data_IF_392985155732
#
_entry.id   IF_392985155732
#
_cell.length_a   1.000
_cell.length_b   1.000
_cell.length_c   1.000
_cell.angle_alpha   90.00
_cell.angle_beta   90.00
_cell.angle_gamma   90.00
#
_symmetry.space_group_name_H-M   'P 1'
#
loop_
_entity.id
_entity.type
_entity.pdbx_description
1 polymer ?
#
# COMPACT_ATOMS: atom_id res chain seq x y z
N UNK A 1 -2.34 -7.54 3.11
CA UNK A 1 -2.59 -6.00 3.27
C UNK A 1 -3.69 -6.01 2.02
N UNK A 2 -4.41 -5.32 2.35
CA UNK A 2 -5.36 -5.27 1.19
C UNK A 2 -6.51 -4.17 1.67
N UNK A 3 -7.25 -3.71 0.97
CA UNK A 3 -8.31 -2.39 1.23
C UNK A 3 -9.93 -2.73 2.04
N UNK A 4 -9.87 -4.53 2.05
CA UNK A 4 -10.90 -4.93 2.72
C UNK A 4 -10.95 -4.78 4.41
N UNK A 5 -10.32 -5.30 4.79
CA UNK A 5 -10.01 -5.32 6.14
C UNK A 5 -8.85 -5.08 6.90
N UNK A 6 -8.62 -4.25 8.16
CA UNK A 6 -6.81 -4.25 8.65
C UNK A 6 -6.94 -4.31 10.26
N UNK A 7 -6.87 -5.38 10.30
CA UNK A 7 -6.49 -5.57 12.47
C UNK A 7 -7.88 -6.40 12.64
N UNK A 8 -8.80 -6.47 11.63
CA UNK A 8 -9.90 -6.91 11.74
C UNK A 8 -10.85 -6.36 11.91
N UNK A 9 -10.50 -5.05 11.68
CA UNK A 9 -11.68 -3.72 11.35
C UNK A 9 -12.18 -3.73 9.78
N UNK A 10 -13.64 -3.52 9.41
CA UNK A 10 -13.87 -3.42 8.10
C UNK A 10 -13.66 -1.74 7.34
N UNK A 11 -12.53 -1.87 6.46
CA UNK A 11 -12.09 -0.64 6.00
C UNK A 11 -13.08 0.04 5.16
N UNK A 12 -13.34 1.66 4.70
CA UNK A 12 -14.88 2.33 4.79
C UNK A 12 -13.95 1.80 2.81
N UNK A 13 -12.72 1.56 2.39
CA UNK A 13 -12.35 1.37 1.54
C UNK A 13 -13.17 0.24 0.51
N UNK A 14 -12.80 -0.69 1.64
CA UNK A 14 -14.08 -2.22 0.50
C UNK A 14 -15.44 -1.95 0.26
N UNK A 15 -15.97 -0.45 0.55
CA UNK A 15 -17.23 0.15 0.28
C UNK A 15 -17.17 1.12 -0.97
N UNK A 16 -15.84 1.77 -0.87
CA UNK A 16 -15.82 2.66 -2.11
C UNK A 16 -15.41 1.85 -3.39
N UNK A 17 -14.31 0.58 -2.87
CA UNK A 17 -14.22 0.07 -4.04
C UNK A 17 -14.74 -0.66 -4.79
N UNK A 18 -16.41 -1.53 -3.99
CA UNK A 18 -17.09 -2.19 -4.48
C UNK A 18 -17.97 -1.19 -5.44
N UNK A 19 -18.40 -0.18 -4.67
CA UNK A 19 -19.25 0.88 -5.75
C UNK A 19 -18.50 1.78 -6.81
N UNK A 20 -17.09 1.53 -7.13
CA UNK A 20 -16.11 1.85 -7.92
C UNK A 20 -16.41 0.86 -9.23
N UNK A 21 -15.85 -0.62 -8.23
CA UNK A 21 -15.99 -1.58 -9.35
C UNK A 21 -17.07 -1.90 -10.12
N UNK A 22 -18.68 -2.13 -9.46
CA UNK A 22 -19.99 -1.74 -10.00
C UNK A 22 -19.57 -0.76 -10.72
N UNK A 23 -19.58 0.36 -11.09
CA UNK A 23 -19.33 1.67 -11.74
C UNK A 23 -19.11 1.20 -12.98
N UNK A 24 -17.55 0.68 -13.15
CA UNK A 24 -16.94 0.70 -14.30
C UNK A 24 -17.31 -0.67 -14.57
N UNK A 25 -17.04 -1.50 -14.00
CA UNK A 25 -17.72 -3.16 -14.52
C UNK A 25 -18.94 -3.13 -15.59
N UNK A 26 -20.17 -1.97 -15.16
CA UNK A 26 -21.46 -2.09 -15.24
C UNK A 26 -21.33 -0.95 -16.97
N UNK A 27 -20.19 -0.32 -17.50
CA UNK A 27 -19.99 0.45 -18.37
C UNK A 27 -20.30 -0.30 -19.96
N UNK A 28 -21.19 -0.18 -20.95
CA UNK A 28 -21.08 -0.29 -21.94
C UNK A 28 -20.17 -0.84 -22.66
N UNK A 29 -19.76 -2.10 -23.70
CA UNK A 29 -18.43 -1.70 -24.85
C UNK A 29 -19.07 -0.55 -25.55
N UNK A 30 -17.75 -0.32 -26.10
CA UNK A 30 -17.25 0.67 -27.28
C UNK A 30 -17.92 -0.02 -28.68
N UNK A 31 -19.64 0.73 -28.93
CA UNK A 31 -20.15 0.55 -30.37
C UNK A 31 -19.15 -0.15 -31.32
N UNK A 32 -18.03 0.66 -31.84
CA UNK A 32 -17.47 1.14 -32.64
C UNK A 32 -15.96 -0.32 -32.86
N UNK A 33 -15.59 -1.21 -31.41
CA UNK A 33 -15.14 -2.53 -31.82
C UNK A 33 -16.18 -3.32 -31.32
N UNK A 34 -17.49 -3.54 -30.76
CA UNK A 34 -18.41 -4.18 -30.44
C UNK A 34 -19.68 -4.20 -31.82
N UNK A 35 -19.25 -3.62 -32.31
CA UNK A 35 -20.57 -3.62 -33.72
C UNK A 35 -21.51 -2.92 -33.11
N UNK A 36 -22.35 -2.27 -33.81
CA UNK A 36 -23.68 -0.78 -33.75
C UNK A 36 -25.13 -1.69 -33.63
N UNK A 37 -25.49 -2.98 -33.49
CA UNK A 37 -26.05 -3.63 -33.20
C UNK A 37 -25.88 -4.88 -31.50
N UNK A 38 -24.82 -5.13 -31.62
CA UNK A 38 -24.00 -6.17 -30.93
C UNK A 38 -23.64 -5.96 -29.54
N UNK A 39 -23.63 -4.50 -29.94
CA UNK A 39 -22.99 -3.91 -27.90
C UNK A 39 -24.34 -3.83 -27.16
N UNK A 40 -25.77 -3.64 -27.65
CA UNK A 40 -26.29 -3.62 -26.61
C UNK A 40 -26.84 -5.02 -25.84
N UNK A 41 -26.68 -5.98 -26.83
CA UNK A 41 -26.66 -7.51 -26.34
C UNK A 41 -25.41 -7.75 -24.96
N UNK A 42 -24.72 -7.57 -26.01
CA UNK A 42 -23.43 -8.10 -24.54
C UNK A 42 -23.11 -7.15 -23.58
N UNK A 43 -23.87 -5.78 -23.69
CA UNK A 43 -23.70 -5.10 -22.30
C UNK A 43 -25.00 -5.16 -21.34
N UNK A 44 -25.64 -5.91 -21.77
CA UNK A 44 -27.27 -6.32 -21.29
C UNK A 44 -26.85 -7.56 -20.41
N UNK A 45 -26.56 -8.89 -21.47
CA UNK A 45 -25.83 -10.35 -20.73
C UNK A 45 -24.51 -9.95 -19.58
N UNK A 46 -24.05 -8.99 -19.81
CA UNK A 46 -23.20 -8.17 -18.87
C UNK A 46 -23.74 -8.23 -17.95
N UNK A 47 -24.38 -7.24 -17.46
CA UNK A 47 -25.31 -6.51 -16.48
C UNK A 47 -26.12 -7.49 -15.76
N UNK A 48 -26.60 -8.56 -16.22
CA UNK A 48 -27.23 -9.75 -15.92
C UNK A 48 -25.96 -10.65 -14.99
N UNK A 49 -25.19 -10.71 -15.46
CA UNK A 49 -24.38 -11.73 -15.04
C UNK A 49 -22.98 -11.04 -14.34
N UNK A 50 -23.20 -9.66 -13.81
CA UNK A 50 -21.87 -8.94 -13.09
C UNK A 50 -22.43 -9.49 -11.70
N UNK A 51 -21.22 -9.90 -10.82
CA UNK A 51 -21.28 -10.08 -9.50
C UNK A 51 -21.64 -8.58 -8.75
N UNK A 52 -22.23 -8.55 -7.61
CA UNK A 52 -22.23 -7.51 -6.82
C UNK A 52 -21.42 -7.72 -5.88
N UNK A 53 -20.37 -7.23 -5.82
CA UNK A 53 -18.77 -7.54 -5.05
C UNK A 53 -19.08 -7.18 -3.47
N UNK A 54 -19.92 -5.87 -3.30
CA UNK A 54 -20.13 -5.74 -1.66
C UNK A 54 -20.40 -6.61 -0.51
N UNK A 55 -21.91 -7.21 -0.72
CA UNK A 55 -21.86 -8.30 0.14
C UNK A 55 -21.40 -9.26 -0.28
N UNK A 56 -20.69 -9.85 -1.10
CA UNK A 56 -19.39 -10.88 -1.31
C UNK A 56 -18.02 -10.87 -0.41
N UNK A 57 -17.61 -9.58 -0.88
CA UNK A 57 -16.66 -9.55 0.47
C UNK A 57 -16.80 -9.16 1.59
N UNK A 58 -17.94 -8.75 2.38
CA UNK A 58 -18.93 -8.81 3.84
C UNK A 58 -18.93 -9.71 3.92
N UNK A 59 -19.12 -10.97 3.35
CA UNK A 59 -18.81 -12.36 3.83
C UNK A 59 -17.34 -12.99 4.36
N UNK A 60 -16.53 -12.49 3.76
CA UNK A 60 -15.29 -12.98 4.20
C UNK A 60 -14.21 -11.90 4.91
N UNK A 61 -14.93 -12.05 6.48
CA UNK A 61 -14.04 -11.15 7.22
C UNK A 61 -12.53 -11.50 7.40
N UNK A 62 -12.70 -13.13 7.21
CA UNK A 62 -11.61 -14.09 7.91
C UNK A 62 -10.71 -14.06 7.11
N UNK A 63 -9.34 -13.98 7.10
CA UNK A 63 -8.18 -14.69 5.66
C UNK A 63 -8.57 -16.41 5.60
N UNK A 64 -9.90 -16.48 4.75
CA UNK A 64 -10.51 -17.62 4.39
C UNK A 64 -9.94 -18.29 2.40
N UNK A 65 -10.16 -19.11 2.23
CA UNK A 65 -10.34 -19.44 0.53
C UNK A 65 -10.47 -18.31 -0.22
N UNK A 66 -11.22 -17.54 0.02
CA UNK A 66 -11.16 -16.12 -0.77
C UNK A 66 -10.37 -15.56 -1.17
N UNK A 67 -9.66 -15.20 0.18
CA UNK A 67 -9.07 -14.16 0.13
C UNK A 67 -7.52 -15.22 -0.62
N UNK A 68 -7.28 -16.38 0.31
CA UNK A 68 -6.07 -16.83 -0.23
C UNK A 68 -5.87 -17.12 -1.77
N UNK A 69 -6.59 -17.35 -2.70
CA UNK A 69 -6.70 -17.62 -3.76
C UNK A 69 -5.88 -16.85 -5.04
N UNK A 70 -5.92 -14.90 -4.40
CA UNK A 70 -5.50 -14.15 -5.08
C UNK A 70 -4.13 -13.26 -3.94
N UNK A 71 -3.86 -14.16 -3.14
CA UNK A 71 -2.64 -13.75 -2.68
C UNK A 71 -1.24 -14.32 -2.94
N UNK A 72 -0.41 -13.57 -2.96
CA UNK A 72 0.72 -14.34 -3.57
C UNK A 72 1.43 -14.40 -2.59
N UNK A 73 1.28 -14.72 -1.20
CA UNK A 73 2.31 -14.77 0.13
C UNK A 73 1.99 -16.16 0.24
N UNK A 74 1.12 -16.55 -0.67
CA UNK A 74 0.53 -18.28 -0.59
C UNK A 74 2.07 -19.24 -1.55
N UNK A 75 2.53 -18.14 -2.51
CA UNK A 75 3.43 -19.40 -3.06
C UNK A 75 4.20 -18.06 -3.72
N UNK A 76 5.14 -17.83 -3.23
CA UNK A 76 6.05 -16.71 -3.67
C UNK A 76 7.04 -17.27 -5.37
N UNK A 77 6.91 -18.81 -4.79
CA UNK A 77 8.53 -19.19 -5.80
C UNK A 77 7.53 -19.37 -7.49
N UNK A 78 6.27 -19.21 -7.81
CA UNK A 78 5.42 -18.99 -8.44
C UNK A 78 5.91 -18.12 -9.42
N UNK A 79 6.12 -17.04 -8.87
CA UNK A 79 6.94 -15.87 -9.71
C UNK A 79 8.22 -16.09 -10.08
N UNK A 80 8.58 -16.52 -11.22
CA UNK A 80 9.48 -16.86 -12.09
C UNK A 80 10.07 -14.99 -12.96
N UNK A 81 9.54 -14.10 -13.21
CA UNK A 81 9.59 -12.86 -14.06
C UNK A 81 10.90 -12.11 -12.76
N UNK A 82 11.20 -11.27 -13.65
CA UNK A 82 11.68 -9.93 -12.82
C UNK A 82 10.88 -8.74 -12.38
N UNK A 83 10.85 -9.02 -11.13
CA UNK A 83 10.38 -7.66 -10.63
C UNK A 83 10.90 -6.44 -10.12
N UNK A 84 10.19 -5.29 -10.84
CA UNK A 84 10.44 -4.06 -9.78
C UNK A 84 9.68 -3.79 -9.10
N UNK A 85 9.33 -3.69 -7.89
CA UNK A 85 8.53 -3.12 -7.20
C UNK A 85 8.68 -1.80 -6.69
N UNK A 86 7.62 -0.63 -6.60
CA UNK A 86 7.54 0.44 -6.56
C UNK A 86 6.40 1.32 -5.77
N UNK A 87 6.83 1.62 -4.41
CA UNK A 87 5.24 2.10 -3.88
C UNK A 87 5.85 3.33 -2.78
N UNK A 88 4.49 3.79 -2.15
CA UNK A 88 5.20 5.16 -1.56
C UNK A 88 4.26 4.16 0.48
N UNK A 89 5.01 5.10 1.10
CA UNK A 89 4.92 5.40 2.34
C UNK A 89 3.48 5.88 2.97
N UNK A 90 2.82 6.95 2.41
CA UNK A 90 1.60 7.30 2.39
C UNK A 90 0.64 6.02 1.43
N UNK A 91 0.92 5.26 1.40
CA UNK A 91 0.06 4.07 0.76
C UNK A 91 -0.36 3.16 1.16
N UNK A 92 -1.99 2.45 0.91
CA UNK A 92 -2.11 1.41 2.11
C UNK A 92 -1.48 0.23 1.79
N UNK A 93 -0.80 -0.06 1.01
CA UNK A 93 0.38 -1.32 0.40
C UNK A 93 1.16 -1.61 0.99
N UNK A 94 1.58 0.11 1.93
CA UNK A 94 3.62 -0.10 1.79
C UNK A 94 4.01 -1.02 2.48
N UNK A 95 3.75 -2.22 2.67
CA UNK A 95 4.45 -3.43 3.50
C UNK A 95 4.19 -4.15 2.46
N UNK A 96 3.80 -4.33 1.00
CA UNK A 96 3.97 -5.20 -0.08
C UNK A 96 5.62 -5.18 -0.53
N UNK A 97 6.28 -4.13 -0.92
CA UNK A 97 7.67 -4.13 -1.54
C UNK A 97 8.85 -4.38 -0.54
N UNK A 98 8.62 -4.44 0.42
CA UNK A 98 9.42 -5.69 1.48
C UNK A 98 9.40 -6.54 1.52
N UNK A 99 8.17 -7.25 1.72
CA UNK A 99 7.53 -8.55 1.45
C UNK A 99 8.14 -9.15 0.46
N UNK A 100 7.53 -8.34 -1.05
CA UNK A 100 8.05 -8.76 -2.20
C UNK A 100 9.54 -9.33 -2.15
N UNK A 101 10.20 -8.22 -1.71
CA UNK A 101 11.77 -8.62 -1.91
C UNK A 101 12.69 -9.44 -1.23
N UNK A 102 12.08 -9.31 -0.17
CA UNK A 102 12.05 -10.24 1.00
C UNK A 102 12.00 -11.74 0.61
N UNK A 103 10.94 -12.24 -0.24
CA UNK A 103 10.70 -13.49 -0.55
C UNK A 103 10.50 -14.15 -2.18
N UNK A 104 10.45 -12.84 -3.12
CA UNK A 104 11.05 -13.78 -4.37
C UNK A 104 11.99 -13.92 -4.85
N UNK A 105 12.33 -15.07 -5.19
CA UNK A 105 13.87 -15.72 -5.91
C UNK A 105 14.40 -15.52 -7.40
N UNK A 106 13.30 -15.06 -7.99
CA UNK A 106 13.45 -14.38 -9.34
C UNK A 106 13.93 -12.67 -8.83
N UNK A 107 14.96 -12.19 -10.13
CA UNK A 107 15.53 -11.18 -10.16
C UNK A 107 14.34 -9.79 -9.62
N UNK A 108 14.88 -9.17 -8.26
CA UNK A 108 13.48 -8.36 -7.29
C UNK A 108 14.41 -7.16 -7.07
N UNK A 109 13.63 -6.08 -6.82
CA UNK A 109 14.22 -4.77 -6.80
C UNK A 109 13.00 -3.84 -5.75
N UNK A 110 13.26 -3.17 -4.93
CA UNK A 110 12.35 -2.47 -4.42
C UNK A 110 12.42 -0.65 -4.21
N UNK A 111 11.62 -0.14 -4.32
CA UNK A 111 11.78 1.56 -4.28
C UNK A 111 10.98 1.47 -3.38
N UNK A 112 10.57 2.92 -2.25
CA UNK A 112 10.07 3.18 -1.53
C UNK A 112 10.09 4.92 -1.05
N UNK A 113 8.96 5.46 -2.18
CA UNK A 113 8.93 6.69 -1.24
C UNK A 113 8.08 7.40 -0.50
N UNK A 114 7.90 8.79 -0.30
CA UNK A 114 6.95 9.31 0.54
C UNK A 114 5.60 9.32 0.03
N UNK A 115 5.32 9.09 -1.14
CA UNK A 115 4.25 8.81 -1.88
C UNK A 115 2.66 8.32 -1.40
N UNK A 116 1.65 9.07 -1.96
CA UNK A 116 0.07 8.65 -1.68
C UNK A 116 0.39 7.63 -3.01
N UNK A 117 -0.84 7.41 -2.90
CA UNK A 117 -1.56 6.03 -3.93
C UNK A 117 -1.72 6.35 -5.64
N UNK A 118 -0.81 6.32 -6.43
CA UNK A 118 0.28 7.39 -7.30
C UNK A 118 0.97 6.67 -7.98
N UNK A 119 1.29 7.02 -9.54
CA UNK A 119 2.85 6.94 -9.59
C UNK A 119 4.35 8.36 -9.23
N UNK A 120 5.13 7.45 -8.66
CA UNK A 120 5.90 8.60 -7.97
C UNK A 120 6.43 9.51 -9.18
N UNK A 121 6.26 9.20 -10.36
CA UNK A 121 6.81 10.70 -11.27
C UNK A 121 5.26 11.78 -11.23
N UNK A 122 4.23 11.66 -10.59
CA UNK A 122 3.28 12.90 -10.41
C UNK A 122 2.35 12.70 -9.20
N UNK A 123 3.12 12.00 -8.30
CA UNK A 123 2.78 11.22 -7.07
C UNK A 123 3.56 12.57 -6.06
N UNK A 124 2.73 12.71 -4.84
CA UNK A 124 2.68 13.90 -4.14
C UNK A 124 2.69 13.10 -2.25
N UNK A 125 3.61 13.39 -1.59
CA UNK A 125 4.52 14.52 -1.59
C UNK A 125 5.66 14.54 -2.58
N UNK A 126 6.25 15.45 -2.63
CA UNK A 126 7.67 15.55 -3.42
C UNK A 126 8.80 15.11 -2.34
N UNK A 127 9.95 14.41 -2.67
CA UNK A 127 10.47 14.67 -3.63
C UNK A 127 9.53 12.96 -4.94
N UNK A 128 9.62 13.56 -5.96
CA UNK A 128 9.77 12.42 -7.03
C UNK A 128 10.37 11.84 -7.29
N UNK A 129 10.15 10.65 -8.18
CA UNK A 129 11.08 9.91 -8.79
C UNK A 129 10.78 9.67 -10.11
N UNK A 130 11.86 9.89 -10.89
CA UNK A 130 11.82 9.32 -12.20
C UNK A 130 11.74 7.85 -12.48
N UNK A 131 9.96 7.89 -12.71
CA UNK A 131 9.13 6.52 -12.67
C UNK A 131 9.74 5.79 -13.78
N UNK A 132 9.25 6.15 -14.73
CA UNK A 132 9.26 5.93 -16.39
C UNK A 132 10.81 5.94 -16.48
N UNK A 133 11.87 6.38 -16.22
CA UNK A 133 13.85 6.19 -16.14
C UNK A 133 13.66 4.96 -15.70
N UNK A 134 13.38 4.76 -14.52
CA UNK A 134 13.56 3.09 -13.34
C UNK A 134 12.80 2.17 -14.14
N UNK A 135 11.34 2.47 -14.68
CA UNK A 135 10.82 1.42 -15.43
C UNK A 135 11.34 0.66 -16.73
N UNK A 136 11.62 2.35 -17.35
CA UNK A 136 12.47 2.03 -19.13
C UNK A 136 13.97 0.97 -18.45
N UNK A 137 14.65 1.33 -18.08
CA UNK A 137 15.97 0.32 -17.44
C UNK A 137 15.83 -0.85 -17.47
N UNK A 138 14.91 -1.29 -16.23
CA UNK A 138 14.72 -2.69 -15.99
C UNK A 138 13.45 -3.18 -17.25
N UNK A 139 12.55 -3.04 -18.28
CA UNK A 139 12.03 -3.33 -18.95
C UNK A 139 12.95 -3.33 -19.53
N UNK A 140 13.76 -2.46 -20.45
CA UNK A 140 15.33 -2.86 -21.40
C UNK A 140 16.00 -4.04 -20.93
N UNK A 141 16.48 -4.14 -19.80
CA UNK A 141 17.21 -5.09 -19.09
C UNK A 141 16.39 -6.72 -19.64
N UNK A 142 14.85 -6.95 -19.28
CA UNK A 142 14.49 -8.02 -18.87
C UNK A 142 13.61 -8.65 -20.09
N UNK A 143 13.29 -7.66 -20.74
CA UNK A 143 12.67 -7.68 -22.15
C UNK A 143 13.53 -7.83 -23.26
N UNK A 144 14.89 -7.34 -23.86
CA UNK A 144 15.34 -7.02 -24.70
C UNK A 144 16.74 -6.99 -24.47
N UNK A 145 16.94 -7.93 -23.56
CA UNK A 145 18.93 -7.92 -22.84
C UNK A 145 19.67 -6.93 -22.72
N UNK A 146 19.64 -5.74 -22.62
CA UNK A 146 20.33 -4.51 -23.07
C UNK A 146 20.66 -4.11 -22.16
N UNK A 147 22.07 -4.41 -21.92
CA UNK A 147 23.24 -3.67 -20.48
C UNK A 147 22.32 -2.61 -20.02
N UNK A 148 21.67 -2.21 -18.32
CA UNK A 148 21.28 -0.86 -18.16
C UNK A 148 21.75 -0.40 -16.68
N UNK A 149 22.54 -1.72 -16.09
CA UNK A 149 23.29 -1.76 -14.54
C UNK A 149 22.16 -1.91 -13.60
N UNK A 150 20.86 -2.50 -13.76
CA UNK A 150 20.37 -2.82 -12.95
C UNK A 150 20.48 -3.67 -12.23
N UNK A 151 21.44 -4.56 -12.57
CA UNK A 151 21.92 -6.09 -11.67
C UNK A 151 22.41 -5.58 -10.70
N UNK A 152 23.12 -4.29 -10.66
CA UNK A 152 23.77 -3.94 -9.70
C UNK A 152 23.35 -2.90 -8.85
N UNK A 153 21.90 -2.85 -9.28
CA UNK A 153 21.17 -1.74 -8.44
C UNK A 153 21.04 -2.38 -6.85
N UNK A 154 20.91 -1.44 -5.80
CA UNK A 154 20.75 -2.29 -4.63
C UNK A 154 18.81 -2.97 -4.79
N UNK A 155 19.22 -3.63 -3.37
CA UNK A 155 17.89 -4.69 -3.44
C UNK A 155 16.35 -3.66 -3.24
N UNK A 156 16.73 -2.70 -2.20
CA UNK A 156 15.81 -1.67 -1.71
C UNK A 156 16.30 -0.43 -1.15
N UNK A 157 15.69 0.34 -2.15
CA UNK A 157 15.90 1.53 -2.24
C UNK A 157 14.69 2.24 -0.97
N UNK A 158 14.78 3.02 0.45
CA UNK A 158 13.84 3.68 0.68
C UNK A 158 13.83 4.95 1.48
N UNK A 159 12.77 6.10 0.69
CA UNK A 159 13.13 6.99 1.21
C UNK A 159 12.68 7.51 2.75
N UNK A 160 13.77 7.67 3.69
CA UNK A 160 13.46 7.92 5.44
C UNK A 160 12.88 9.39 5.47
N UNK A 161 11.87 9.51 5.60
CA UNK A 161 11.44 11.34 5.70
C UNK A 161 11.51 12.01 7.04
N UNK A 162 11.81 13.11 7.14
CA UNK A 162 12.32 13.93 8.69
C UNK A 162 10.92 13.82 9.54
N UNK A 163 11.59 13.90 10.92
CA UNK A 163 10.47 14.23 11.78
C UNK A 163 9.93 15.96 11.14
N UNK A 164 8.44 15.97 10.89
CA UNK A 164 7.93 17.20 10.96
C UNK A 164 6.76 17.54 12.17
N UNK A 165 6.44 19.13 11.75
CA UNK A 165 4.31 18.82 12.82
C UNK A 165 3.97 18.34 11.72
N UNK A 166 2.64 17.38 12.49
CA UNK A 166 1.84 16.84 11.86
C UNK A 166 0.74 17.88 11.62
N UNK A 167 0.82 17.87 9.59
CA UNK A 167 -0.47 18.24 8.81
C UNK A 167 -1.15 17.45 8.12
N UNK A 168 -2.16 17.26 7.57
CA UNK A 168 -3.20 16.59 7.02
C UNK A 168 -2.79 16.71 5.92
N UNK A 169 -1.79 17.39 5.25
CA UNK A 169 -1.11 17.81 3.92
C UNK A 169 0.00 18.10 4.08
N UNK A 170 1.06 17.98 3.73
CA UNK A 170 2.99 18.04 3.12
C UNK A 170 2.86 18.03 1.54
N UNK A 171 3.22 19.18 1.05
CA UNK A 171 3.58 19.50 -0.08
C UNK A 171 4.42 18.67 -0.78
N UNK A 172 5.72 18.41 0.12
CA UNK A 172 7.03 17.77 0.59
C UNK A 172 7.46 17.72 1.38
N UNK A 173 8.09 16.10 1.44
CA UNK A 173 8.53 15.78 2.57
C UNK A 173 9.89 15.27 3.06
N UNK A 174 10.62 16.41 3.64
CA UNK A 174 11.60 16.66 3.77
C UNK A 174 12.57 14.59 4.89
N UNK A 175 13.94 14.50 4.41
CA UNK A 175 14.47 13.29 4.40
C UNK A 175 15.09 13.16 3.37
N UNK A 176 15.99 11.29 3.14
CA UNK A 176 17.13 10.86 2.81
C UNK A 176 16.71 10.06 2.56
N UNK A 177 17.05 9.38 0.73
CA UNK A 177 17.56 8.03 0.38
C UNK A 177 18.32 7.12 1.24
N UNK A 178 17.89 5.94 1.64
CA UNK A 178 18.53 4.92 2.13
C UNK A 178 18.75 3.85 0.78
N UNK A 179 19.64 3.05 0.91
CA UNK A 179 19.83 1.84 0.21
C UNK A 179 20.71 0.58 0.97
N UNK A 180 19.52 -0.43 0.30
CA UNK A 180 20.09 -1.43 1.24
C UNK A 180 20.68 -2.35 0.12
N UNK A 181 22.06 -2.97 -0.29
CA UNK A 181 22.57 -3.80 -1.32
C UNK A 181 21.58 -5.14 -1.16
N UNK A 182 21.42 -5.61 0.16
CA UNK A 182 20.66 -7.13 0.29
C UNK A 182 19.12 -6.71 1.08
N UNK A 183 18.09 -7.66 1.24
CA UNK A 183 17.06 -7.64 1.64
C UNK A 183 16.43 -8.49 1.96
N UNK A 184 16.12 -8.77 3.37
CA UNK A 184 16.28 -8.01 4.37
C UNK A 184 18.01 -8.03 4.76
N UNK A 185 18.47 -6.63 5.46
CA UNK A 185 19.53 -6.18 5.82
C UNK A 185 20.29 -7.33 6.89
N UNK A 186 21.19 -7.79 6.80
CA UNK A 186 21.67 -8.27 7.78
C UNK A 186 21.77 -7.76 9.04
N UNK A 187 22.54 -5.70 8.88
CA UNK A 187 22.37 -4.89 9.63
C UNK A 187 21.24 -4.74 10.49
N UNK A 188 20.06 -5.11 9.92
CA UNK A 188 18.45 -4.86 10.87
C UNK A 188 19.03 -5.44 12.19
N UNK A 189 18.18 -5.04 13.50
CA UNK A 189 18.71 -5.97 14.72
C UNK A 189 17.03 -5.63 15.19
N UNK A 190 16.63 -6.45 15.80
CA UNK A 190 15.07 -6.40 16.61
C UNK A 190 15.75 -6.01 17.96
N UNK A 191 15.01 -5.01 18.33
CA UNK A 191 15.20 -4.40 19.75
C UNK A 191 13.81 -4.44 20.27
N UNK A 192 14.00 -5.05 21.50
CA UNK A 192 12.37 -4.94 22.16
C UNK A 192 12.47 -3.53 23.52
N UNK A 193 11.32 -3.20 23.14
CA UNK A 193 10.76 -2.05 24.54
C UNK A 193 9.78 -2.40 24.83
N UNK A 194 10.28 -2.34 26.07
CA UNK A 194 8.87 -2.59 27.38
C UNK A 194 8.02 -1.02 27.38
N UNK A 195 6.80 -1.31 27.18
CA UNK A 195 5.72 -0.56 27.29
C UNK A 195 5.58 0.08 28.61
N UNK A 196 5.81 -1.23 30.20
CA UNK A 196 5.19 -1.12 31.43
C UNK A 196 6.08 -1.87 32.02
N UNK A 197 6.94 -1.12 33.07
CA UNK A 197 8.25 -1.75 33.60
C UNK A 197 7.32 -2.75 34.42
N UNK A 198 8.14 -3.99 34.61
CA UNK A 198 7.94 -4.98 35.00
C UNK A 198 7.22 -4.96 36.46
N UNK A 199 6.27 -5.93 36.84
CA UNK A 199 5.75 -5.57 38.23
C UNK A 199 4.50 -4.56 38.38
N UNK A 200 4.50 -3.72 37.30
CA UNK A 200 3.72 -2.67 37.12
C UNK A 200 1.97 -3.66 37.06
N UNK A 201 1.81 -2.43 37.00
CA UNK A 201 -0.09 -2.70 37.24
C UNK A 201 -0.57 -2.69 35.69
N UNK A 202 -1.56 -3.98 35.11
CA UNK A 202 -1.86 -3.80 33.33
C UNK A 202 -2.40 -2.40 33.36
N UNK A 203 -2.22 -1.92 31.78
CA UNK A 203 -2.90 -0.82 32.01
C UNK A 203 -4.44 -1.52 31.19
N UNK A 204 -5.62 -0.92 31.26
CA UNK A 204 -6.72 -1.49 30.79
C UNK A 204 -7.12 -0.26 29.78
N UNK A 205 -7.56 -1.38 28.41
CA UNK A 205 -7.29 -0.64 26.93
C UNK A 205 -9.17 -0.32 27.32
N UNK A 206 -9.56 0.67 27.36
CA UNK A 206 -11.47 0.88 27.14
C UNK A 206 -11.45 1.98 26.42
N UNK A 207 -11.09 2.59 25.25
CA UNK A 207 -11.00 3.51 24.17
C UNK A 207 -12.72 3.68 23.66
N UNK A 208 -12.91 4.94 23.57
CA UNK A 208 -14.24 4.62 22.31
C UNK A 208 -14.49 4.22 21.29
N UNK A 209 -15.30 3.77 20.71
CA UNK A 209 -14.99 3.34 19.51
C UNK A 209 -15.03 4.92 18.50
N UNK A 210 -14.97 5.90 18.92
CA UNK A 210 -14.18 7.22 17.99
C UNK A 210 -13.11 7.62 18.11
N UNK A 211 -12.50 6.30 18.56
CA UNK A 211 -10.60 6.61 18.67
C UNK A 211 -10.07 6.34 17.80
N UNK A 212 -9.54 7.33 16.92
CA UNK A 212 -9.30 7.10 15.80
C UNK A 212 -9.48 8.15 14.83
N UNK A 213 -10.73 8.33 14.43
CA UNK A 213 -10.92 9.13 13.84
C UNK A 213 -9.89 10.20 13.26
N UNK A 214 -8.67 10.79 13.83
CA UNK A 214 -7.55 11.61 13.28
C UNK A 214 -6.69 10.97 12.44
N UNK A 215 -6.68 9.43 12.32
CA UNK A 215 -5.94 8.75 11.51
C UNK A 215 -5.83 9.16 10.04
N UNK A 216 -6.71 9.76 9.36
CA UNK A 216 -6.74 10.05 7.81
C UNK A 216 -7.29 8.81 7.47
N UNK A 217 -7.12 9.24 5.81
CA UNK A 217 -7.52 7.87 4.59
C UNK A 217 -6.79 6.45 4.75
N UNK A 218 -7.00 5.89 4.96
CA UNK A 218 -6.30 4.58 4.59
C UNK A 218 -5.40 4.52 3.27
N UNK A 219 -6.27 4.96 2.51
CA UNK A 219 -5.87 5.09 0.76
C UNK A 219 -5.79 6.61 0.65
N UNK A 220 -5.00 7.40 0.65
CA UNK A 220 -4.95 9.38 0.28
C UNK A 220 -4.61 8.75 -1.49
N UNK A 221 -5.77 9.29 -2.28
CA UNK A 221 -5.63 10.02 -3.20
C UNK A 221 -5.96 10.85 -4.26
N UNK A 222 -6.41 11.94 -3.08
CA UNK A 222 -6.04 13.19 -3.47
C UNK A 222 -5.54 14.23 -3.12
N UNK A 223 -4.79 15.23 -3.63
CA UNK A 223 -3.98 15.98 -3.01
C UNK A 223 -4.21 17.13 -2.45
N UNK A 224 -4.70 16.74 -0.99
CA UNK A 224 -5.53 17.20 -0.43
C UNK A 224 -5.03 16.62 1.04
N UNK A 225 -6.31 17.04 2.40
CA UNK A 225 -6.00 16.25 3.85
C UNK A 225 -6.42 15.57 4.14
N UNK A 226 -6.13 13.89 3.69
CA UNK A 226 -5.79 12.57 3.72
C UNK A 226 -5.12 12.19 4.25
N UNK A 227 -4.36 13.05 5.17
CA UNK A 227 -2.78 12.02 5.53
C UNK A 227 -3.45 12.17 7.04
N UNK A 228 -2.57 11.92 8.10
CA UNK A 228 -2.73 11.42 9.44
C UNK A 228 -2.84 13.09 10.11
N UNK A 229 -3.73 13.45 11.01
CA UNK A 229 -3.01 15.39 11.64
C UNK A 229 -2.40 14.92 12.79
N UNK A 230 -2.89 16.05 13.67
CA UNK A 230 -2.21 15.67 15.09
C UNK A 230 -2.99 14.64 15.94
N UNK A 231 -2.17 13.75 16.37
CA UNK A 231 -2.96 12.51 16.94
C UNK A 231 -3.06 13.10 18.48
N UNK A 232 -2.87 14.34 19.18
CA UNK A 232 -3.11 14.24 20.33
C UNK A 232 -4.72 14.46 21.04
N UNK A 233 -5.82 14.49 20.10
CA UNK A 233 -7.11 13.73 20.30
C UNK A 233 -7.65 12.52 20.58
N UNK A 234 -7.13 11.66 19.56
CA UNK A 234 -6.84 10.38 19.63
C UNK A 234 -6.28 9.67 21.02
N UNK A 235 -4.66 10.55 21.19
CA UNK A 235 -3.83 10.02 22.67
C UNK A 235 -4.63 10.37 23.37
N UNK A 236 -5.48 11.33 23.71
CA UNK A 236 -6.42 11.50 24.59
C UNK A 236 -7.35 10.62 25.16
N UNK A 237 -7.66 9.79 24.30
CA UNK A 237 -8.82 8.54 24.28
C UNK A 237 -8.20 7.20 24.59
N UNK A 238 -6.88 6.90 24.46
CA UNK A 238 -6.19 6.26 24.15
C UNK A 238 -5.43 5.96 25.48
N UNK A 239 -4.92 4.58 26.23
CA UNK A 239 -3.24 4.03 26.60
C UNK A 239 -2.40 4.61 25.88
N UNK A 240 -1.68 5.83 26.46
CA UNK A 240 -0.76 5.74 25.26
C UNK A 240 1.01 5.48 26.33
N UNK A 241 2.05 5.34 25.89
CA UNK A 241 3.27 4.79 26.44
C UNK A 241 4.41 5.88 25.69
N UNK A 242 5.00 6.21 26.44
CA UNK A 242 6.28 7.30 25.88
C UNK A 242 7.52 7.02 26.88
N UNK A 243 8.47 6.73 25.70
CA UNK A 243 9.96 7.22 26.41
C UNK A 243 10.21 8.32 26.58
N UNK A 244 11.39 8.04 27.33
CA UNK A 244 11.96 9.61 27.33
C UNK A 244 12.66 9.77 26.43
N UNK A 245 12.54 11.59 26.25
CA UNK A 245 12.96 12.37 25.32
C UNK A 245 14.03 11.95 24.79
N UNK A 246 14.13 11.78 23.55
CA UNK A 246 15.52 11.51 22.60
C UNK A 246 16.58 12.50 22.84
N UNK A 247 17.42 12.82 23.29
CA UNK A 247 18.92 12.94 23.45
C UNK A 247 20.07 13.42 22.22
#
# INVERSE_FOLDING_TARGET
DDIHYKGGCLLIENFGWASTMLSYSSRPPDPLLAGDVRWRDLWLTRLENQPFLAPLWLKHQHRDAYWKRGSICEDYSAIQAAVLSIGGWHDGYRNTISHLVANIEAPVKGIVGPWIHKYPHYAAPEPRLGFLQEALRWWDRWLKDIDTGVDADPAYRAYVMDSERPARWHPERPGRWVAEPVWPSPDIKTQEVELIAEGSKPAVVASPQSCGLAGGEYFPFTFGPELPGDQRPDDALSVCFDQPVLT
#
